data_IF_824966092541
#
_entry.id   IF_824966092541
#
_cell.length_a   1.000
_cell.length_b   1.000
_cell.length_c   1.000
_cell.angle_alpha   90.00
_cell.angle_beta   90.00
_cell.angle_gamma   90.00
#
_symmetry.space_group_name_H-M   'P 1'
#
loop_
_entity.id
_entity.type
_entity.pdbx_description
1 polymer ?
#
# COMPACT_ATOMS: atom_id res chain seq x y z
N UNK A 1 -11.33 -4.56 -5.54
CA UNK A 1 -10.00 -4.72 -5.92
C UNK A 1 -9.90 -4.73 -7.23
N UNK A 2 -8.46 -3.64 -7.36
CA UNK A 2 -8.32 -3.69 -8.66
C UNK A 2 -7.87 -4.93 -9.62
N UNK A 3 -8.21 -4.67 -10.96
CA UNK A 3 -8.04 -5.78 -11.85
C UNK A 3 -6.33 -6.05 -11.94
N UNK A 4 -6.40 -7.21 -12.02
CA UNK A 4 -4.59 -8.01 -12.35
C UNK A 4 -4.14 -7.14 -13.26
N UNK A 5 -3.29 -6.16 -12.57
CA UNK A 5 -2.68 -4.97 -13.60
C UNK A 5 -1.41 -5.97 -13.45
N UNK A 6 -0.35 -5.45 -14.50
CA UNK A 6 1.07 -5.80 -14.39
C UNK A 6 1.78 -4.89 -13.66
N UNK A 7 3.00 -5.51 -12.96
CA UNK A 7 4.02 -5.29 -11.73
C UNK A 7 4.23 -4.03 -12.15
N UNK A 8 4.48 -2.54 -11.87
CA UNK A 8 5.29 -1.47 -12.52
C UNK A 8 6.00 -0.95 -11.35
N UNK A 9 7.51 -0.62 -12.10
CA UNK A 9 8.68 -0.31 -11.15
C UNK A 9 8.51 1.15 -10.49
N UNK A 10 8.67 1.31 -9.35
CA UNK A 10 8.65 2.68 -8.41
C UNK A 10 9.59 2.70 -7.78
N UNK A 11 10.32 3.84 -7.64
CA UNK A 11 11.90 4.43 -6.95
C UNK A 11 11.11 5.30 -6.00
N UNK A 12 11.19 4.98 -4.42
CA UNK A 12 11.23 5.55 -3.34
C UNK A 12 12.42 6.22 -2.41
N UNK A 13 12.39 7.16 -1.63
CA UNK A 13 13.81 7.40 -0.93
C UNK A 13 13.16 6.95 0.55
N UNK A 14 13.68 6.52 1.40
CA UNK A 14 13.43 5.93 2.28
C UNK A 14 14.92 6.01 3.65
N UNK A 15 14.55 6.81 4.70
CA UNK A 15 15.45 6.50 5.79
C UNK A 15 16.00 4.94 5.82
N UNK A 16 17.49 5.33 6.37
CA UNK A 16 18.36 4.04 6.09
C UNK A 16 17.86 2.99 6.76
N UNK A 17 17.07 3.41 8.37
CA UNK A 17 16.67 2.37 9.25
C UNK A 17 15.34 1.83 8.82
N UNK A 18 14.73 2.14 8.05
CA UNK A 18 13.40 1.56 7.31
C UNK A 18 13.92 0.14 6.29
N UNK A 19 14.72 0.38 5.46
CA UNK A 19 15.59 -0.40 4.73
C UNK A 19 16.61 -1.57 5.30
N UNK A 20 16.77 -1.09 6.60
CA UNK A 20 17.45 -2.56 7.69
C UNK A 20 16.45 -3.13 7.84
N UNK A 21 15.42 -2.60 8.64
CA UNK A 21 14.15 -3.52 8.89
C UNK A 21 13.64 -4.18 7.78
N UNK A 22 13.35 -3.98 7.09
CA UNK A 22 13.02 -4.35 5.78
C UNK A 22 13.97 -5.76 5.04
N UNK A 23 15.31 -5.38 5.26
CA UNK A 23 16.24 -6.96 5.72
C UNK A 23 16.31 -7.43 6.32
N UNK A 24 15.74 -7.02 7.33
CA UNK A 24 15.48 -8.06 8.52
C UNK A 24 14.60 -9.09 8.81
N UNK A 25 13.54 -8.55 8.19
CA UNK A 25 12.22 -9.11 7.60
C UNK A 25 11.99 -10.27 6.49
N UNK A 26 13.14 -10.09 5.84
CA UNK A 26 13.60 -11.00 4.70
C UNK A 26 14.58 -12.03 5.00
N UNK A 27 15.62 -11.57 6.20
CA UNK A 27 16.69 -12.21 6.62
C UNK A 27 15.69 -13.30 7.95
N UNK A 28 14.73 -13.17 8.44
CA UNK A 28 14.06 -13.68 9.18
C UNK A 28 13.06 -14.73 8.60
N UNK A 29 13.11 -14.62 6.98
CA UNK A 29 12.38 -15.43 6.43
C UNK A 29 10.85 -15.03 6.45
N UNK A 30 10.23 -14.00 6.79
CA UNK A 30 8.95 -13.48 6.87
C UNK A 30 8.71 -13.10 5.69
N UNK A 31 9.23 -12.53 4.80
CA UNK A 31 8.86 -12.30 3.42
C UNK A 31 9.96 -12.95 2.69
N UNK A 32 9.86 -13.18 1.18
CA UNK A 32 10.51 -13.66 0.24
C UNK A 32 11.47 -12.27 -0.48
N UNK A 33 11.40 -11.30 -0.13
CA UNK A 33 12.16 -10.24 -0.45
C UNK A 33 11.42 -8.94 -0.15
N UNK A 34 12.21 -7.74 -0.26
CA UNK A 34 11.96 -6.28 0.43
C UNK A 34 10.45 -5.96 -0.63
N UNK A 35 10.30 -6.16 -1.82
CA UNK A 35 9.47 -5.68 -2.37
C UNK A 35 7.88 -6.52 -2.11
N UNK A 36 8.15 -7.43 -1.83
CA UNK A 36 6.90 -7.87 -1.28
C UNK A 36 6.93 -7.65 0.17
N UNK A 37 7.44 -7.02 0.96
CA UNK A 37 7.22 -6.88 2.46
C UNK A 37 6.62 -5.32 2.21
N UNK A 38 7.36 -4.72 1.32
CA UNK A 38 6.56 -3.46 1.18
C UNK A 38 5.13 -3.40 -0.04
N UNK A 39 4.97 -4.53 -1.11
CA UNK A 39 3.35 -4.83 -1.30
C UNK A 39 2.67 -5.40 -0.37
N UNK A 40 3.02 -5.92 0.76
CA UNK A 40 2.00 -6.01 1.98
C UNK A 40 1.47 -5.06 2.79
N UNK A 41 2.47 -4.13 2.67
CA UNK A 41 2.91 -2.69 3.58
C UNK A 41 1.77 -2.01 3.15
N UNK A 42 1.78 -1.80 2.20
CA UNK A 42 1.27 -0.65 1.00
C UNK A 42 -0.54 -1.35 0.93
N UNK A 43 -0.57 -2.88 0.77
CA UNK A 43 -1.99 -3.41 0.57
C UNK A 43 -2.62 -3.32 1.69
N UNK A 44 -1.78 -3.22 2.70
CA UNK A 44 -2.75 -2.97 4.03
C UNK A 44 -2.89 -1.80 4.50
N UNK A 45 -2.33 -1.22 4.21
CA UNK A 45 -2.69 0.57 4.09
C UNK A 45 -3.66 0.95 3.36
N UNK A 46 -3.60 0.70 2.06
CA UNK A 46 -5.02 0.79 1.52
C UNK A 46 -6.24 -0.17 1.64
N UNK A 47 -6.42 -1.09 1.81
CA UNK A 47 -7.46 -1.98 2.63
C UNK A 47 -7.77 -1.14 3.71
N UNK A 48 -7.33 -0.18 4.77
CA UNK A 48 -7.90 0.15 5.71
C UNK A 48 -8.07 1.22 5.46
N UNK A 49 -7.32 2.36 4.81
CA UNK A 49 -7.66 3.60 4.70
C UNK A 49 -8.59 3.84 3.02
N UNK A 50 -8.66 3.06 2.94
CA UNK A 50 -9.40 3.72 0.97
C UNK A 50 -10.52 2.73 0.79
N UNK A 51 -10.63 1.77 1.35
CA UNK A 51 -11.38 0.28 0.76
C UNK A 51 -12.18 -0.21 1.56
N UNK A 52 -12.68 0.02 3.33
CA UNK A 52 -12.75 -0.76 4.36
C UNK A 52 -13.68 0.51 4.78
N UNK A 53 -13.12 1.49 4.40
CA UNK A 53 -14.21 2.78 4.94
C UNK A 53 -15.43 2.71 3.96
N UNK A 54 -16.33 2.30 5.30
CA UNK A 54 -17.53 2.29 5.02
C UNK A 54 -18.29 3.50 3.83
N UNK A 55 -18.64 3.64 2.84
CA UNK A 55 -19.30 4.26 2.05
C UNK A 55 -19.54 4.99 2.53
N UNK A 56 -18.84 6.69 3.09
CA UNK A 56 -19.42 7.69 3.79
C UNK A 56 -17.69 8.32 3.21
N UNK A 57 -17.89 9.07 2.52
CA UNK A 57 -18.05 10.01 1.34
C UNK A 57 -18.47 10.13 -0.02
N UNK A 58 -19.37 10.21 -0.71
CA UNK A 58 -19.54 10.61 -2.01
C UNK A 58 -20.91 10.69 -2.33
N UNK A 59 -21.82 11.53 -1.70
CA UNK A 59 -22.99 12.18 -1.46
C UNK A 59 -22.86 13.48 -1.56
N UNK A 60 -21.89 14.31 -1.35
CA UNK A 60 -21.79 15.84 -1.21
C UNK A 60 -21.16 16.39 -2.15
N UNK A 61 -20.32 15.75 -3.06
CA UNK A 61 -19.66 16.69 -4.35
C UNK A 61 -20.71 16.80 -5.69
N UNK A 62 -21.54 15.41 -5.62
CA UNK A 62 -22.38 15.88 -6.59
C UNK A 62 -23.69 16.87 -6.53
N UNK A 63 -23.61 17.27 -5.31
CA UNK A 63 -25.21 18.72 -5.38
C UNK A 63 -24.23 20.15 -5.54
N UNK A 64 -23.37 20.81 -5.62
CA UNK A 64 -22.77 21.95 -6.07
C UNK A 64 -22.47 21.73 -7.58
N UNK A 65 -22.62 21.28 -8.19
CA UNK A 65 -22.81 21.45 -9.74
C UNK A 65 -23.96 21.38 -10.05
N UNK A 66 -25.10 22.06 -9.52
CA UNK A 66 -26.36 22.61 -9.95
C UNK A 66 -26.10 24.00 -10.68
#
# INVERSE_FOLDING_TARGET
MPPKSELKILTVHLPDAYIEGLNQLVNLKLYPNRSEAIRVAIRDLLRRELWERPRRVVVEEAKMVG
#
